data_IF_102132573093
#
_entry.id   IF_102132573093
#
_cell.length_a   1.000
_cell.length_b   1.000
_cell.length_c   1.000
_cell.angle_alpha   90.00
_cell.angle_beta   90.00
_cell.angle_gamma   90.00
#
_symmetry.space_group_name_H-M   'P 1'
#
loop_
_entity.id
_entity.type
_entity.pdbx_description
1 polymer ?
#
# COMPACT_ATOMS: atom_id res chain seq x y z
N UNK A 1 -2.29 11.87 -2.87
CA UNK A 1 -1.08 12.13 -2.21
C UNK A 1 -0.95 13.16 -1.33
N UNK A 2 -1.73 14.45 -1.74
CA UNK A 2 -1.64 15.40 -0.41
C UNK A 2 -1.93 15.03 0.69
N UNK A 3 -2.79 14.18 1.48
CA UNK A 3 -2.91 13.56 2.85
C UNK A 3 -1.42 13.52 3.41
N UNK A 4 -1.07 12.84 3.01
CA UNK A 4 0.78 12.03 3.82
C UNK A 4 0.95 12.81 4.13
N UNK A 5 1.66 14.10 2.95
CA UNK A 5 2.73 15.16 3.08
C UNK A 5 2.10 16.35 3.76
N UNK A 6 0.93 16.31 4.22
CA UNK A 6 0.71 17.04 5.40
C UNK A 6 1.09 16.57 7.03
N UNK A 7 0.71 15.32 6.36
CA UNK A 7 0.90 14.61 8.13
C UNK A 7 2.33 14.41 8.53
N UNK A 8 2.93 13.96 7.89
CA UNK A 8 4.37 14.22 7.44
C UNK A 8 4.99 15.33 8.31
N UNK A 9 4.37 16.41 7.74
CA UNK A 9 5.55 18.10 7.70
C UNK A 9 4.71 18.02 9.16
N UNK A 10 3.88 18.15 9.85
CA UNK A 10 3.14 18.19 11.26
C UNK A 10 3.78 17.51 12.42
N UNK A 11 3.65 16.38 12.26
CA UNK A 11 5.07 14.92 12.93
C UNK A 11 5.79 15.78 13.45
N UNK A 12 6.81 16.18 11.90
CA UNK A 12 8.06 16.71 11.98
C UNK A 12 8.35 17.57 12.71
N UNK A 13 7.49 18.48 12.77
CA UNK A 13 7.10 20.08 13.23
C UNK A 13 7.43 19.57 15.07
N UNK A 14 5.87 19.01 15.29
CA UNK A 14 5.50 18.81 16.46
C UNK A 14 6.38 18.20 17.48
N UNK A 15 6.60 17.24 16.50
CA UNK A 15 7.43 15.91 17.70
C UNK A 15 8.70 16.12 17.07
N UNK A 16 9.49 16.29 16.37
CA UNK A 16 10.77 16.35 16.11
C UNK A 16 11.39 15.20 16.15
N UNK A 17 10.33 14.16 15.15
CA UNK A 17 11.30 12.71 15.23
C UNK A 17 11.31 13.41 13.29
N UNK A 18 12.31 12.45 12.93
CA UNK A 18 12.90 11.85 11.89
C UNK A 18 12.34 10.58 11.10
N UNK A 19 11.13 10.70 10.15
CA UNK A 19 10.07 9.85 9.83
C UNK A 19 11.02 9.78 8.56
N UNK A 20 11.34 8.02 8.68
CA UNK A 20 12.03 7.41 7.38
C UNK A 20 10.14 7.20 6.58
N UNK A 21 10.05 7.90 5.65
CA UNK A 21 8.65 7.28 4.83
C UNK A 21 9.51 6.19 3.56
N UNK A 22 9.08 5.01 3.91
CA UNK A 22 8.74 3.61 3.01
C UNK A 22 7.69 3.98 2.26
N UNK A 23 7.88 3.71 0.78
CA UNK A 23 7.33 3.64 -0.37
C UNK A 23 5.49 3.40 -0.27
N UNK A 24 4.43 4.32 -0.42
CA UNK A 24 3.03 4.08 0.18
C UNK A 24 2.84 2.35 -0.53
N UNK A 25 2.83 1.64 0.08
CA UNK A 25 1.48 0.43 -0.05
C UNK A 25 0.19 0.55 -0.38
N UNK A 26 -0.29 0.26 -1.68
CA UNK A 26 -1.51 0.10 -2.07
C UNK A 26 -2.10 -0.95 -1.97
N UNK A 27 -3.42 -1.15 -1.42
CA UNK A 27 -4.32 -2.11 -1.56
C UNK A 27 -4.41 -2.32 -2.85
N UNK A 28 -4.42 -3.72 -3.27
CA UNK A 28 -4.96 -4.56 -4.77
C UNK A 28 -6.23 -5.00 -4.78
N UNK A 29 -6.91 -5.02 -5.49
CA UNK A 29 -8.25 -5.79 -5.32
C UNK A 29 -7.73 -6.70 -6.95
N UNK A 30 -7.44 -7.52 -6.86
CA UNK A 30 -7.73 -9.33 -7.73
C UNK A 30 -8.65 -10.02 -8.01
N UNK A 31 -9.02 -9.75 -8.99
CA UNK A 31 -10.20 -10.49 -9.89
C UNK A 31 -9.37 -11.88 -10.36
N UNK A 32 -9.57 -13.35 -9.78
CA UNK A 32 -9.10 -13.84 -10.48
C UNK A 32 -10.24 -14.90 -11.64
N UNK A 33 -9.71 -15.64 -12.48
CA UNK A 33 -10.52 -16.49 -13.60
C UNK A 33 -12.25 -16.95 -13.28
N UNK A 34 -11.41 -17.58 -11.99
CA UNK A 34 -12.80 -17.90 -11.26
C UNK A 34 -14.43 -17.29 -10.76
N UNK A 35 -14.07 -15.83 -11.07
CA UNK A 35 -14.61 -14.72 -10.34
C UNK A 35 -14.82 -14.26 -9.08
N UNK A 36 -13.72 -15.18 -8.20
CA UNK A 36 -13.37 -14.77 -6.72
C UNK A 36 -12.33 -13.46 -7.07
N UNK A 37 -13.10 -12.31 -5.98
CA UNK A 37 -12.24 -11.00 -5.53
C UNK A 37 -10.81 -11.21 -4.29
N UNK A 38 -9.83 -11.42 -4.73
CA UNK A 38 -8.92 -11.32 -3.56
C UNK A 38 -8.63 -9.80 -3.00
N UNK A 39 -8.44 -9.15 -1.90
CA UNK A 39 -7.81 -7.91 -1.39
C UNK A 39 -6.11 -8.66 -1.27
N UNK A 40 -5.54 -7.99 -1.55
CA UNK A 40 -4.04 -8.23 -1.72
C UNK A 40 -3.42 -6.78 -1.33
N UNK A 41 -2.48 -7.16 0.03
CA UNK A 41 -1.85 -5.62 0.72
C UNK A 41 -0.49 -5.51 -0.24
N UNK A 42 -0.02 -6.55 -0.46
CA UNK A 42 1.31 -6.59 -0.94
C UNK A 42 1.67 -7.61 -2.04
N UNK A 43 1.81 -6.53 -3.29
CA UNK A 43 2.24 -7.21 -4.44
C UNK A 43 2.98 -8.43 -4.87
N UNK A 44 3.46 -9.34 -3.37
CA UNK A 44 4.41 -10.24 -3.24
C UNK A 44 3.29 -11.84 -2.79
N UNK A 45 2.33 -11.08 -2.55
CA UNK A 45 0.84 -12.10 -2.26
C UNK A 45 0.31 -12.36 -3.26
N UNK A 46 0.50 -12.01 -4.54
CA UNK A 46 0.19 -12.05 -5.56
C UNK A 46 -0.23 -13.49 -6.34
N UNK A 47 -1.26 -13.72 -6.46
CA UNK A 47 -1.67 -15.16 -6.35
C UNK A 47 -0.78 -15.02 -8.10
N UNK A 48 -0.23 -15.88 -8.51
CA UNK A 48 0.30 -16.83 -10.27
C UNK A 48 -0.71 -16.83 -10.78
N UNK A 49 -0.19 -15.61 -11.96
CA UNK A 49 -1.42 -15.47 -13.14
C UNK A 49 -1.16 -17.10 -14.01
N UNK A 50 -0.42 -17.97 -13.84
CA UNK A 50 -0.04 -18.91 -14.45
C UNK A 50 -0.57 -20.22 -13.84
N UNK A 51 -1.94 -20.40 -13.38
CA UNK A 51 -2.78 -22.00 -13.30
C UNK A 51 -3.47 -22.19 -14.79
N UNK A 52 -2.67 -22.54 -15.72
CA UNK A 52 -3.65 -23.38 -16.09
C UNK A 52 -4.24 -24.56 -16.45
#
# INVERSE_FOLDING_TARGET
>A
MLHMEIIQERIEREFKIDLITTAPSVIYDVYMTDGEKIVVDNPSNLPDPQKD
#
